data_IF_320264768469
#
_entry.id   IF_320264768469
#
_cell.length_a   1.000
_cell.length_b   1.000
_cell.length_c   1.000
_cell.angle_alpha   90.00
_cell.angle_beta   90.00
_cell.angle_gamma   90.00
#
_symmetry.space_group_name_H-M   'P 1'
#
loop_
_entity.id
_entity.type
_entity.pdbx_description
1 polymer ?
#
# COMPACT_ATOMS: atom_id res chain seq x y z
N UNK A 1 -14.96 -13.70 8.98
CA UNK A 1 -15.49 -13.30 7.18
C UNK A 1 -15.23 -12.95 6.23
N UNK A 2 -14.38 -13.03 5.45
CA UNK A 2 -13.78 -12.52 4.16
C UNK A 2 -14.82 -11.43 3.63
N UNK A 3 -14.62 -9.74 4.00
CA UNK A 3 -15.40 -8.80 3.30
C UNK A 3 -14.48 -8.93 2.52
N UNK A 4 -15.48 -8.65 0.97
CA UNK A 4 -15.08 -8.39 0.23
C UNK A 4 -15.56 -7.20 -0.53
N UNK A 5 -14.45 -6.69 -0.59
CA UNK A 5 -14.41 -5.03 -0.75
C UNK A 5 -14.34 -4.41 -2.31
N UNK A 6 -14.96 -3.62 -2.89
CA UNK A 6 -15.07 -3.29 -3.99
C UNK A 6 -13.65 -1.54 -4.15
N UNK A 7 -12.40 -2.28 -4.62
CA UNK A 7 -11.55 -1.39 -4.22
C UNK A 7 -11.11 -0.88 -6.17
N UNK A 8 -11.95 -1.04 -6.75
CA UNK A 8 -11.67 -0.58 -8.09
C UNK A 8 -10.52 -1.02 -9.07
N UNK A 9 -9.84 -2.11 -8.33
CA UNK A 9 -8.53 -3.09 -9.24
C UNK A 9 -9.25 -4.03 -9.86
N UNK A 10 -8.15 -3.83 -10.94
CA UNK A 10 -8.51 -5.90 -11.81
C UNK A 10 -8.00 -6.61 -10.88
N UNK A 11 -8.40 -7.61 -11.07
CA UNK A 11 -7.81 -9.18 -10.76
C UNK A 11 -6.25 -9.47 -10.80
N UNK A 12 -5.64 -8.74 -12.31
CA UNK A 12 -4.34 -8.84 -12.76
C UNK A 12 -3.41 -8.13 -11.41
N UNK A 13 -3.99 -6.81 -10.86
CA UNK A 13 -3.24 -5.36 -10.28
C UNK A 13 -3.65 -6.15 -8.75
N UNK A 14 -4.49 -6.52 -8.57
CA UNK A 14 -4.85 -6.99 -7.20
C UNK A 14 -3.75 -8.29 -6.86
N UNK A 15 -3.54 -9.05 -8.07
CA UNK A 15 -2.21 -10.46 -7.68
C UNK A 15 -0.97 -9.71 -7.98
N UNK A 16 -0.46 -9.21 -8.54
CA UNK A 16 0.50 -8.27 -8.42
C UNK A 16 1.16 -7.60 -7.36
N UNK A 17 -0.35 -6.46 -6.47
CA UNK A 17 -0.37 -6.09 -5.23
C UNK A 17 -0.46 -7.15 -4.41
N UNK A 18 -0.86 -8.16 -4.04
CA UNK A 18 -0.77 -9.25 -3.16
C UNK A 18 0.72 -9.84 -3.48
N UNK A 19 1.33 -10.17 -4.41
CA UNK A 19 2.88 -10.47 -4.36
C UNK A 19 4.16 -9.79 -3.93
N UNK A 20 3.70 -8.26 -3.65
CA UNK A 20 4.12 -7.15 -2.74
C UNK A 20 3.72 -6.88 -1.84
N UNK A 21 3.24 -7.96 -1.05
CA UNK A 21 2.84 -8.07 0.06
C UNK A 21 1.68 -7.32 0.83
N UNK A 22 0.81 -6.46 -0.34
CA UNK A 22 -0.45 -5.91 -0.04
C UNK A 22 -1.42 -6.01 1.10
N UNK A 23 -1.91 -5.41 1.64
CA UNK A 23 -3.67 -5.82 2.95
C UNK A 23 -4.58 -5.44 2.32
N UNK A 24 -5.31 -5.87 1.78
CA UNK A 24 -6.72 -4.85 0.98
C UNK A 24 -7.87 -4.71 1.99
N UNK A 25 -7.24 -5.60 3.51
CA UNK A 25 -8.51 -5.36 4.68
C UNK A 25 -7.77 -3.65 5.29
N UNK A 26 -5.87 -3.95 5.04
CA UNK A 26 -5.74 -2.60 5.67
C UNK A 26 -5.97 -1.48 4.55
N UNK A 27 -5.67 -1.24 3.38
CA UNK A 27 -6.55 -0.14 2.46
C UNK A 27 -8.11 -0.16 3.11
N UNK A 28 -9.22 -0.85 3.29
CA UNK A 28 -9.92 -0.52 3.92
C UNK A 28 -9.87 0.40 5.22
N UNK A 29 -9.24 0.24 5.67
CA UNK A 29 -9.42 0.39 7.12
C UNK A 29 -9.03 1.93 7.35
N UNK A 30 -8.06 2.34 6.56
CA UNK A 30 -7.78 3.32 5.85
C UNK A 30 -8.61 4.37 5.17
N UNK A 31 -9.48 3.72 4.12
CA UNK A 31 -10.47 4.87 3.78
C UNK A 31 -11.11 4.85 4.97
N UNK A 32 -11.81 4.06 5.69
CA UNK A 32 -12.81 4.02 6.36
C UNK A 32 -12.42 5.29 7.45
N UNK A 33 -11.22 5.48 8.02
CA UNK A 33 -10.33 6.68 8.75
C UNK A 33 -10.34 8.24 7.79
N UNK A 34 -10.84 7.99 6.23
CA UNK A 34 -10.85 9.12 5.78
C UNK A 34 -9.64 9.62 4.68
N UNK A 35 -8.66 8.78 5.02
CA UNK A 35 -8.00 8.47 3.59
C UNK A 35 -8.44 8.79 2.37
N UNK A 36 -8.07 8.65 1.09
CA UNK A 36 -8.42 8.76 -0.51
C UNK A 36 -7.59 7.36 -0.57
N UNK A 37 -8.60 6.86 -1.74
CA UNK A 37 -8.16 5.28 -2.20
C UNK A 37 -6.62 5.21 -2.88
N UNK A 38 -6.17 5.79 -3.31
CA UNK A 38 -4.97 6.17 -3.86
C UNK A 38 -4.10 6.14 -2.48
N UNK A 39 -4.69 7.27 -1.34
CA UNK A 39 -3.41 6.98 -0.52
C UNK A 39 -3.70 6.11 0.08
N UNK A 40 -4.66 5.48 0.35
CA UNK A 40 -4.81 4.04 1.46
C UNK A 40 -4.00 2.79 0.59
N UNK A 41 -4.37 3.11 -0.41
CA UNK A 41 -3.57 1.80 -1.29
C UNK A 41 -1.99 2.15 -0.84
N UNK A 42 -1.47 2.94 -1.21
CA UNK A 42 0.17 3.19 -1.16
C UNK A 42 0.52 3.32 0.39
N UNK A 43 -0.33 3.45 1.02
CA UNK A 43 0.31 3.40 2.79
C UNK A 43 0.15 1.52 2.89
N UNK A 44 -0.84 0.97 2.28
CA UNK A 44 -1.16 -0.68 2.40
C UNK A 44 -0.12 -1.25 1.99
N UNK A 45 0.14 -0.78 0.53
CA UNK A 45 1.43 -1.03 -0.36
C UNK A 45 2.96 -1.23 0.73
N UNK A 46 2.67 -0.01 1.39
CA UNK A 46 4.11 0.32 2.51
C UNK A 46 4.17 -0.54 3.59
N UNK A 47 3.08 -0.92 4.06
CA UNK A 47 3.12 -1.56 5.55
C UNK A 47 3.40 -3.31 5.35
N UNK A 48 2.83 -3.91 3.68
CA UNK A 48 3.14 -4.71 3.02
C UNK A 48 4.09 -5.19 3.19
N UNK A 49 5.40 -3.86 2.36
CA UNK A 49 6.59 -4.32 2.56
C UNK A 49 7.74 -4.31 3.54
N UNK A 50 7.22 -4.17 5.23
CA UNK A 50 8.00 -3.54 5.99
C UNK A 50 6.89 -4.74 6.93
N UNK A 51 5.74 -5.59 7.04
CA UNK A 51 5.78 -6.34 8.11
C UNK A 51 6.25 -7.56 8.50
N UNK A 52 7.11 -7.99 7.72
CA UNK A 52 7.55 -9.31 7.78
C UNK A 52 8.90 -9.36 8.28
N UNK A 53 9.80 -8.20 7.91
CA UNK A 53 10.89 -7.92 7.91
C UNK A 53 11.25 -6.41 7.29
N UNK A 54 11.90 -5.68 8.35
CA UNK A 54 12.40 -4.37 7.62
C UNK A 54 13.46 -4.76 6.66
N UNK A 55 13.63 -3.22 5.78
CA UNK A 55 14.73 -3.51 4.43
C UNK A 55 15.66 -3.42 5.28
N UNK A 56 16.74 -4.83 4.87
CA UNK A 56 17.57 -5.19 5.39
C UNK A 56 18.87 -4.53 4.32
N UNK A 57 19.24 -4.49 3.19
CA UNK A 57 19.71 -4.26 1.89
C UNK A 57 19.16 -2.85 1.37
N UNK A 58 20.59 -2.02 0.82
CA UNK A 58 20.42 -0.81 0.23
C UNK A 58 19.34 -0.59 -1.16
N UNK A 59 19.24 -1.73 -1.53
CA UNK A 59 17.98 -2.36 -2.60
C UNK A 59 16.61 -2.62 -2.19
N UNK A 60 16.16 -3.09 -0.95
CA UNK A 60 14.99 -3.37 -0.20
C UNK A 60 15.01 -2.01 0.33
N UNK A 61 15.55 -0.80 0.75
CA UNK A 61 15.56 0.54 1.51
C UNK A 61 15.08 1.32 0.05
N UNK A 62 15.82 1.02 -1.01
CA UNK A 62 15.64 2.14 -2.31
C UNK A 62 13.74 1.80 -2.72
N UNK A 63 13.58 0.46 -3.14
CA UNK A 63 12.28 0.23 -3.25
C UNK A 63 11.06 0.93 -1.97
N UNK A 64 11.32 0.48 -0.97
CA UNK A 64 10.57 1.18 0.30
C UNK A 64 10.46 2.42 0.03
N UNK A 65 11.77 3.33 -0.14
CA UNK A 65 11.86 5.08 -0.24
C UNK A 65 11.24 5.46 -1.43
N UNK A 66 11.11 4.96 -2.46
CA UNK A 66 10.23 5.27 -3.74
C UNK A 66 9.03 4.96 -3.46
N UNK A 67 8.43 4.06 -2.82
CA UNK A 67 7.11 4.19 -2.16
C UNK A 67 6.65 5.13 -1.75
N UNK A 68 7.59 5.23 -0.65
CA UNK A 68 7.47 6.33 0.84
C UNK A 68 6.73 7.64 -0.25
N UNK A 69 8.38 8.37 -0.80
CA UNK A 69 8.63 9.45 -1.41
C UNK A 69 7.27 9.87 -2.44
N UNK A 70 6.83 9.07 -3.26
CA UNK A 70 5.36 8.83 -3.96
C UNK A 70 4.24 9.13 -3.16
N UNK A 71 4.46 8.44 -2.15
CA UNK A 71 2.75 8.49 -1.30
C UNK A 71 3.43 10.51 0.01
N UNK A 72 5.05 10.59 0.14
CA UNK A 72 4.63 12.02 0.67
C UNK A 72 3.98 13.30 -0.28
N UNK A 73 4.94 13.02 -1.57
CA UNK A 73 5.19 14.09 -2.10
C UNK A 73 3.40 14.47 -2.61
N UNK A 74 2.14 13.46 -2.71
CA UNK A 74 1.36 13.75 -3.13
C UNK A 74 0.42 14.64 -2.02
N UNK A 75 1.01 14.50 -0.52
CA UNK A 75 0.47 14.89 1.09
C UNK A 75 0.95 16.30 0.93
N UNK A 76 2.11 17.02 0.22
CA UNK A 76 2.35 18.05 0.42
C UNK A 76 1.72 19.52 -0.58
N UNK A 77 0.84 18.30 -1.87
CA UNK A 77 0.83 19.11 -2.64
C UNK A 77 -0.68 19.81 -2.48
N UNK A 78 -1.43 19.67 -1.05
CA UNK A 78 -3.09 19.74 -1.14
C UNK A 78 -2.42 21.20 -0.05
#
# INVERSE_FOLDING_TARGET
MTNIYNLGITDTEYAQLLAQGYDPNLEHQLIELGESIDQARKLARIVGLTKDKAPETDEEWQEFMAVWENTCNDSVGK
#
